data_IF_258501457674
#
_entry.id   IF_258501457674
#
_cell.length_a   1.000
_cell.length_b   1.000
_cell.length_c   1.000
_cell.angle_alpha   90.00
_cell.angle_beta   90.00
_cell.angle_gamma   90.00
#
_symmetry.space_group_name_H-M   'P 1'
#
loop_
_entity.id
_entity.type
_entity.pdbx_description
1 polymer ?
#
# COMPACT_ATOMS: atom_id res chain seq x y z
N UNK A 1 3.12 -15.60 -6.80
CA UNK A 1 1.59 -14.06 -6.82
C UNK A 1 3.06 -13.49 -5.40
N UNK A 2 2.72 -12.24 -6.20
CA UNK A 2 3.11 -11.37 -4.63
C UNK A 2 2.40 -9.94 -4.52
N UNK A 3 2.32 -10.39 -3.33
CA UNK A 3 1.49 -8.98 -2.72
C UNK A 3 2.19 -8.43 -1.51
N UNK A 4 1.29 -7.56 -1.37
CA UNK A 4 2.12 -6.63 0.01
C UNK A 4 1.41 -6.13 0.98
N UNK A 5 1.98 -6.00 2.38
CA UNK A 5 1.60 -5.24 3.29
C UNK A 5 1.82 -3.59 3.60
N UNK A 6 0.37 -3.21 3.34
CA UNK A 6 1.08 -1.95 3.50
C UNK A 6 1.07 -1.15 4.88
N UNK A 7 1.77 -0.38 4.87
CA UNK A 7 2.40 -0.04 6.29
C UNK A 7 2.01 1.53 6.45
N UNK A 8 0.94 1.94 7.01
CA UNK A 8 1.08 3.49 7.21
C UNK A 8 1.58 4.22 8.78
N UNK A 9 2.45 5.38 8.91
CA UNK A 9 2.74 5.55 10.10
C UNK A 9 3.06 4.66 11.25
N UNK A 10 3.54 2.96 10.64
CA UNK A 10 4.10 2.06 11.39
C UNK A 10 2.83 1.56 11.88
N UNK A 11 1.54 1.62 11.42
CA UNK A 11 0.25 0.20 11.35
C UNK A 11 0.50 -0.27 10.21
N UNK A 12 -0.30 -1.42 9.93
CA UNK A 12 -0.43 -2.24 8.70
C UNK A 12 -1.72 -1.70 8.42
N UNK A 13 -2.17 -1.01 7.20
CA UNK A 13 -3.51 -0.47 6.70
C UNK A 13 -4.15 -1.33 5.99
N UNK A 14 -3.96 -2.12 5.28
CA UNK A 14 -4.42 -3.31 4.26
C UNK A 14 -2.84 -4.31 4.10
N UNK A 15 -3.53 -5.61 3.91
CA UNK A 15 -2.80 -6.60 3.78
C UNK A 15 -3.16 -7.02 2.14
N UNK A 16 -2.49 -8.04 1.28
CA UNK A 16 -2.95 -8.86 0.13
C UNK A 16 -3.19 -7.86 -0.92
N UNK A 17 -2.30 -6.37 -0.85
CA UNK A 17 -2.01 -5.39 -1.56
C UNK A 17 -1.38 -6.11 -3.16
N UNK A 18 -1.84 -5.87 -4.09
CA UNK A 18 -1.60 -6.56 -5.46
C UNK A 18 -1.13 -5.27 -6.66
N UNK A 19 -1.90 -4.02 -6.08
CA UNK A 19 -1.67 -2.32 -7.09
C UNK A 19 -2.02 -1.05 -5.95
N UNK A 20 -0.95 -0.71 -5.86
CA UNK A 20 -0.93 0.40 -5.24
C UNK A 20 -0.72 1.80 -6.43
N UNK A 21 -1.51 2.62 -6.04
CA UNK A 21 -1.39 3.76 -7.58
C UNK A 21 -1.70 5.18 -7.10
N UNK A 22 -0.30 6.03 -6.89
CA UNK A 22 -0.66 7.65 -6.55
C UNK A 22 -1.26 8.15 -7.88
N UNK A 23 -2.23 9.19 -6.62
CA UNK A 23 -3.27 10.17 -7.44
C UNK A 23 -2.86 11.33 -6.79
N UNK A 24 -2.13 12.35 -7.37
CA UNK A 24 -1.57 13.40 -6.48
C UNK A 24 -1.56 13.58 -4.88
N UNK A 25 -2.20 13.94 -4.10
CA UNK A 25 -2.04 13.43 -2.51
C UNK A 25 -2.40 12.01 -1.88
N UNK A 26 -3.18 11.59 -3.09
CA UNK A 26 -4.01 10.21 -2.55
C UNK A 26 -2.65 8.93 -3.58
N UNK A 27 -3.07 7.95 -2.19
CA UNK A 27 -2.86 6.84 -2.62
C UNK A 27 -3.88 5.53 -2.88
N UNK A 28 -4.08 5.01 -3.86
CA UNK A 28 -5.38 4.01 -4.37
C UNK A 28 -4.88 2.38 -3.96
N UNK A 29 -4.87 1.80 -3.04
CA UNK A 29 -4.72 0.30 -2.06
C UNK A 29 -5.74 -0.80 -2.73
N UNK A 30 -5.50 -1.63 -3.77
CA UNK A 30 -6.26 -2.58 -4.40
C UNK A 30 -5.87 -4.02 -4.24
N UNK A 31 -6.77 -4.81 -2.93
CA UNK A 31 -6.30 -6.24 -2.64
C UNK A 31 -6.80 -7.07 -4.04
N UNK A 32 -6.16 -8.21 -4.03
CA UNK A 32 -6.31 -9.57 -4.86
C UNK A 32 -7.82 -9.75 -4.84
N UNK A 33 -8.55 -9.96 -4.02
CA UNK A 33 -9.86 -9.82 -3.44
C UNK A 33 -11.00 -8.75 -3.95
N UNK A 34 -10.11 -7.75 -4.92
CA UNK A 34 -10.98 -6.47 -5.22
C UNK A 34 -11.60 -5.63 -4.19
N UNK A 35 -10.98 -5.51 -3.12
CA UNK A 35 -11.22 -4.94 -1.87
C UNK A 35 -10.04 -3.33 -2.34
N UNK A 36 -10.96 -1.94 -2.11
CA UNK A 36 -10.10 -0.67 -2.25
C UNK A 36 -10.00 0.21 -1.10
N UNK A 37 -8.69 0.77 -0.83
CA UNK A 37 -8.16 1.89 0.20
C UNK A 37 -8.05 2.76 0.11
N UNK A 38 -8.33 4.10 -0.07
CA UNK A 38 -7.62 5.23 -0.07
C UNK A 38 -6.73 6.26 0.53
N UNK A 39 -5.70 5.78 0.85
CA UNK A 39 -5.19 7.04 1.99
C UNK A 39 -4.69 8.34 1.57
N UNK A 40 -4.17 9.39 2.38
CA UNK A 40 -3.52 10.60 2.11
C UNK A 40 -2.05 9.93 1.84
N UNK A 41 -1.37 10.58 1.63
CA UNK A 41 0.60 10.55 2.19
C UNK A 41 1.21 9.91 0.51
N UNK A 42 2.58 10.03 0.52
CA UNK A 42 3.98 9.56 -0.56
C UNK A 42 3.98 7.70 -0.24
N UNK A 43 4.39 7.43 -1.25
CA UNK A 43 4.86 6.06 -1.16
C UNK A 43 6.60 6.20 -0.07
N UNK A 44 6.74 6.14 0.60
CA UNK A 44 8.15 6.00 1.15
C UNK A 44 9.00 5.01 0.47
N UNK A 45 8.61 3.43 1.07
CA UNK A 45 9.76 2.84 0.02
C UNK A 45 8.75 1.06 0.20
N UNK A 46 9.20 0.35 -0.78
CA UNK A 46 8.43 -0.39 -1.68
C UNK A 46 9.72 -1.86 -1.19
N UNK A 47 9.38 -2.79 -0.63
CA UNK A 47 10.46 -3.85 -0.66
C UNK A 47 10.05 -5.13 -0.63
N UNK A 48 9.72 -5.68 -2.05
CA UNK A 48 9.41 -7.15 -2.56
C UNK A 48 10.16 -8.30 -1.79
N UNK A 49 10.95 -8.32 -1.09
CA UNK A 49 11.68 -9.57 -0.24
C UNK A 49 11.17 -9.77 0.79
N UNK A 50 10.64 -8.34 1.63
CA UNK A 50 9.67 -8.19 2.76
C UNK A 50 8.21 -8.59 2.64
N UNK A 51 8.42 -8.42 1.14
CA UNK A 51 6.46 -8.00 1.19
C UNK A 51 5.79 -6.83 1.63
N UNK A 52 6.67 -5.84 1.61
CA UNK A 52 5.81 -4.79 2.67
C UNK A 52 6.44 -3.17 1.34
N UNK A 53 4.94 -2.47 1.43
CA UNK A 53 5.21 -0.89 0.95
C UNK A 53 5.02 -0.26 2.01
N UNK A 54 5.65 0.67 2.72
CA UNK A 54 5.80 1.72 3.74
C UNK A 54 5.47 3.02 3.24
N UNK A 55 4.49 3.98 3.78
CA UNK A 55 3.35 5.41 3.22
C UNK A 55 3.78 6.04 4.33
N UNK A 56 4.01 7.59 3.88
CA UNK A 56 3.77 8.48 5.06
C UNK A 56 2.96 9.72 4.83
N UNK A 57 3.04 10.49 5.63
CA UNK A 57 2.34 11.70 5.17
C UNK A 57 2.86 13.04 5.72
#
# INVERSE_FOLDING_TARGET
MCELKVILNGKTIMEDVVRITQEKDNIILQSLLGESKTVSGRIKDVNLTRQEAIIEN
#
